data_IF_178374392980
#
_entry.id   IF_178374392980
#
_cell.length_a   1.000
_cell.length_b   1.000
_cell.length_c   1.000
_cell.angle_alpha   90.00
_cell.angle_beta   90.00
_cell.angle_gamma   90.00
#
_symmetry.space_group_name_H-M   'P 1'
#
loop_
_entity.id
_entity.type
_entity.pdbx_description
1 polymer ?
#
# COMPACT_ATOMS: atom_id res chain seq x y z
N UNK A 1 28.75 6.99 -19.75
CA UNK A 1 27.84 7.41 -19.18
C UNK A 1 28.87 8.60 -17.90
N UNK A 2 28.11 9.76 -18.27
CA UNK A 2 28.89 10.39 -17.33
C UNK A 2 28.97 10.58 -15.76
N UNK A 3 29.90 10.19 -14.75
CA UNK A 3 29.21 9.82 -13.51
C UNK A 3 28.45 10.51 -12.69
N UNK A 4 28.26 11.77 -12.64
CA UNK A 4 26.90 12.56 -12.48
C UNK A 4 25.72 11.83 -13.05
N UNK A 5 25.47 11.39 -14.11
CA UNK A 5 24.28 11.08 -14.98
C UNK A 5 24.17 10.10 -14.40
N UNK A 6 24.83 9.35 -13.86
CA UNK A 6 24.86 7.85 -13.08
C UNK A 6 24.15 7.62 -11.92
N UNK A 7 24.57 8.69 -11.41
CA UNK A 7 24.25 8.82 -9.60
C UNK A 7 22.99 9.14 -9.67
N UNK A 8 22.23 10.16 -10.45
CA UNK A 8 21.32 10.95 -10.59
C UNK A 8 20.20 10.04 -11.18
N UNK A 9 20.46 9.55 -12.30
CA UNK A 9 19.69 7.48 -11.90
C UNK A 9 19.26 6.96 -10.67
N UNK A 10 20.40 6.61 -10.27
CA UNK A 10 20.11 5.65 -8.99
C UNK A 10 19.47 6.62 -8.09
N UNK A 11 20.05 7.82 -7.73
CA UNK A 11 18.81 8.71 -7.23
C UNK A 11 17.40 9.03 -7.10
N UNK A 12 17.13 9.02 -8.46
CA UNK A 12 15.47 8.98 -8.51
C UNK A 12 15.37 7.08 -8.56
N UNK A 13 16.17 6.47 -8.84
CA UNK A 13 15.56 5.23 -8.79
C UNK A 13 15.25 4.69 -6.97
N UNK A 14 16.24 5.02 -5.78
CA UNK A 14 16.12 4.82 -4.91
C UNK A 14 14.87 5.76 -3.94
N UNK A 15 14.82 7.11 -4.74
CA UNK A 15 13.17 7.70 -4.10
C UNK A 15 12.10 7.17 -4.87
N UNK A 16 12.43 6.55 -5.58
CA UNK A 16 10.79 5.93 -6.02
C UNK A 16 10.42 4.46 -5.40
N UNK A 17 11.82 3.84 -5.19
CA UNK A 17 12.15 2.77 -3.83
C UNK A 17 11.37 3.04 -3.05
N UNK A 18 11.90 4.12 -2.48
CA UNK A 18 11.43 4.63 -1.03
C UNK A 18 9.97 5.30 -0.80
N UNK A 19 9.19 6.32 -2.08
CA UNK A 19 8.28 6.27 -2.62
C UNK A 19 7.38 4.59 -2.03
N UNK A 20 7.56 3.54 -2.85
CA UNK A 20 7.22 2.32 -2.64
C UNK A 20 6.89 1.44 -1.32
N UNK A 21 8.24 1.63 -0.96
CA UNK A 21 7.81 1.63 0.85
C UNK A 21 7.33 2.58 1.65
N UNK A 22 7.00 3.54 1.73
CA UNK A 22 6.54 4.80 2.11
C UNK A 22 4.73 4.20 1.86
N UNK A 23 4.34 4.13 0.81
CA UNK A 23 3.43 3.62 0.07
C UNK A 23 2.90 2.00 0.67
N UNK A 24 3.11 1.16 0.75
CA UNK A 24 3.37 0.20 1.42
C UNK A 24 3.15 0.72 3.14
N UNK A 25 3.76 0.71 3.80
CA UNK A 25 3.85 1.00 5.02
C UNK A 25 2.59 1.86 5.24
N UNK A 26 2.46 3.38 4.98
CA UNK A 26 1.91 4.00 5.49
C UNK A 26 0.05 3.43 5.09
N UNK A 27 0.07 3.84 4.14
CA UNK A 27 -1.66 3.12 2.74
C UNK A 27 -2.04 2.01 3.14
N UNK A 28 -0.99 0.79 3.09
CA UNK A 28 -1.57 -0.20 3.01
C UNK A 28 -1.03 -1.38 4.80
N UNK A 29 0.16 -1.16 5.23
CA UNK A 29 0.29 -1.26 6.86
C UNK A 29 -0.90 -0.97 7.79
N UNK A 30 -0.04 0.64 7.91
CA UNK A 30 -0.62 1.52 8.98
C UNK A 30 -2.43 1.49 8.74
N UNK A 31 -2.49 2.33 7.44
CA UNK A 31 -3.80 2.97 7.37
C UNK A 31 -4.91 1.34 7.04
N UNK A 32 -4.80 0.46 5.98
CA UNK A 32 -5.68 -0.41 5.68
C UNK A 32 -5.96 -1.63 6.68
N UNK A 33 -4.29 -1.92 6.93
CA UNK A 33 -4.91 -2.99 7.80
C UNK A 33 -4.80 -2.96 9.33
N UNK A 34 -3.82 -1.68 10.09
CA UNK A 34 -3.70 -1.69 11.19
C UNK A 34 -4.59 -1.09 11.89
N UNK A 35 -5.07 0.35 11.04
CA UNK A 35 -6.23 1.35 11.44
C UNK A 35 -7.61 0.92 11.56
N UNK A 36 -7.99 -0.16 10.11
CA UNK A 36 -9.22 0.06 9.93
C UNK A 36 -9.70 -1.49 9.75
N UNK A 37 -8.96 -2.17 9.71
CA UNK A 37 -8.80 -3.68 9.56
C UNK A 37 -9.64 -3.84 8.58
N UNK A 38 -9.26 -3.23 7.19
CA UNK A 38 -9.78 -3.55 5.74
C UNK A 38 -9.02 -4.98 5.08
N UNK A 39 -8.16 -5.17 5.39
CA UNK A 39 -7.31 -5.72 4.89
C UNK A 39 -6.85 -6.89 6.10
N UNK A 40 -6.29 -8.36 5.88
CA UNK A 40 -5.28 -8.98 6.92
C UNK A 40 -3.96 -8.88 6.27
N UNK A 41 -2.71 -8.61 7.47
CA UNK A 41 -1.70 -9.19 6.53
C UNK A 41 -0.96 -9.59 7.81
N UNK A 42 -0.04 -10.34 7.30
CA UNK A 42 0.76 -11.44 8.72
C UNK A 42 1.92 -10.42 9.20
N UNK A 43 2.11 -10.88 10.40
CA UNK A 43 3.32 -9.55 10.96
C UNK A 43 4.16 -9.92 10.88
N UNK A 44 5.02 -10.44 10.01
CA UNK A 44 6.34 -10.69 9.08
C UNK A 44 6.11 -9.54 8.39
N UNK A 45 5.50 -9.72 7.47
CA UNK A 45 5.35 -8.58 6.06
C UNK A 45 5.23 -7.33 6.88
N UNK A 46 3.70 -6.63 8.02
CA UNK A 46 3.94 -5.74 8.82
C UNK A 46 5.25 -5.07 9.56
N UNK A 47 6.38 -6.04 10.01
CA UNK A 47 7.18 -5.70 10.53
C UNK A 47 8.60 -5.60 9.05
N UNK A 48 8.42 -6.34 8.44
CA UNK A 48 9.34 -6.10 7.54
C UNK A 48 9.50 -4.87 6.52
N UNK A 49 8.02 -4.62 6.29
CA UNK A 49 7.78 -2.89 5.63
C UNK A 49 8.18 -2.01 6.18
N UNK A 50 7.73 -1.94 7.98
CA UNK A 50 8.27 -0.95 8.33
C UNK A 50 9.37 -0.62 8.94
N UNK A 51 10.21 -1.91 8.57
CA UNK A 51 11.40 -1.89 9.52
C UNK A 51 12.20 -1.58 7.99
N UNK A 52 12.05 -1.48 7.12
CA UNK A 52 12.68 -0.66 5.96
C UNK A 52 12.49 0.47 5.57
N UNK A 53 11.03 0.93 5.63
CA UNK A 53 10.46 1.85 5.36
C UNK A 53 10.99 3.07 6.60
N UNK A 54 11.15 2.35 7.78
CA UNK A 54 11.78 3.64 9.26
C UNK A 54 13.33 3.64 9.12
N UNK A 55 13.65 2.42 8.54
CA UNK A 55 15.46 2.29 8.77
C UNK A 55 16.35 3.18 7.33
N UNK A 56 15.60 3.11 6.85
CA UNK A 56 16.39 3.31 4.99
C UNK A 56 15.40 4.60 4.62
N UNK A 57 14.37 4.72 4.62
CA UNK A 57 13.72 6.21 4.02
C UNK A 57 12.98 7.19 4.98
N UNK A 58 11.55 7.23 5.03
CA UNK A 58 10.97 8.44 5.69
C UNK A 58 10.46 7.69 7.15
N UNK A 59 10.81 8.21 7.87
CA UNK A 59 10.57 7.62 9.55
C UNK A 59 9.04 8.38 9.78
N UNK A 60 8.21 7.29 9.93
CA UNK A 60 6.88 7.42 10.67
C UNK A 60 6.64 6.66 12.27
N UNK A 61 6.21 7.13 12.92
CA UNK A 61 5.89 6.67 14.06
C UNK A 61 4.68 5.64 14.36
N UNK A 62 4.82 4.56 14.32
CA UNK A 62 3.46 3.18 14.21
C UNK A 62 2.39 3.63 14.68
N UNK A 63 2.81 3.82 15.87
CA UNK A 63 1.81 3.99 16.80
C UNK A 63 1.30 5.48 16.93
N UNK A 64 1.78 6.56 16.76
CA UNK A 64 1.26 8.34 16.76
C UNK A 64 0.52 7.77 15.63
N UNK A 65 0.53 8.02 14.14
CA UNK A 65 -0.11 8.01 13.09
C UNK A 65 -1.11 7.09 13.49
N UNK A 66 -1.24 5.77 13.88
CA UNK A 66 -2.73 5.39 13.72
C UNK A 66 -3.23 5.88 15.00
N UNK A 67 -2.95 6.22 16.15
CA UNK A 67 -3.94 7.11 17.18
C UNK A 67 -4.47 8.01 16.63
N UNK A 68 -4.02 9.05 16.32
CA UNK A 68 -4.11 10.09 15.49
C UNK A 68 -4.84 9.96 14.55
N UNK A 69 -4.97 8.94 13.32
CA UNK A 69 -5.85 8.71 12.25
C UNK A 69 -7.32 8.23 12.90
N UNK A 70 -7.44 7.54 13.98
CA UNK A 70 -8.38 6.89 14.35
C UNK A 70 -9.30 7.98 15.22
N UNK A 71 -8.29 9.16 15.58
CA UNK A 71 -9.00 9.94 16.21
C UNK A 71 -9.50 10.95 15.78
N UNK A 72 -9.02 11.21 14.04
CA UNK A 72 -9.60 12.02 13.26
C UNK A 72 -10.50 11.32 12.76
N UNK A 73 -10.83 10.34 12.07
CA UNK A 73 -12.28 9.99 11.99
C UNK A 73 -13.48 9.69 12.93
N UNK A 74 -12.89 9.77 14.26
CA UNK A 74 -13.53 9.66 15.65
C UNK A 74 -14.60 11.18 15.49
N UNK A 75 -13.29 12.15 15.29
CA UNK A 75 -13.65 13.41 15.47
C UNK A 75 -13.60 14.72 14.49
N UNK A 76 -13.40 14.31 13.21
CA UNK A 76 -12.96 15.03 12.11
C UNK A 76 -13.52 16.51 11.73
N UNK A 77 -12.52 17.40 11.81
CA UNK A 77 -13.45 18.90 11.71
C UNK A 77 -13.62 19.88 12.92
N UNK A 78 -13.59 18.79 13.83
CA UNK A 78 -13.73 18.92 15.18
C UNK A 78 -12.61 19.53 16.10
N UNK A 79 -12.91 20.70 16.67
CA UNK A 79 -11.68 21.07 17.73
C UNK A 79 -10.66 20.07 18.34
N UNK A 80 -11.27 18.24 18.87
CA UNK A 80 -10.16 17.16 19.35
C UNK A 80 -9.73 16.79 18.06
N UNK A 81 -9.97 17.02 17.30
CA UNK A 81 -9.50 16.30 15.60
C UNK A 81 -7.62 16.89 15.22
N UNK A 82 -6.47 15.84 15.56
CA UNK A 82 -5.59 16.24 15.86
C UNK A 82 -4.89 16.54 14.23
N UNK A 83 -5.82 16.39 13.49
CA UNK A 83 -5.38 16.84 11.85
C UNK A 83 -6.44 18.20 11.99
N UNK A 84 -6.87 18.60 12.32
CA UNK A 84 -8.14 19.61 11.93
C UNK A 84 -7.07 21.13 11.15
N UNK A 85 -7.69 21.40 10.27
CA UNK A 85 -6.82 22.37 8.73
C UNK A 85 -7.12 23.96 10.00
N UNK A 86 -6.14 24.67 10.76
CA UNK A 86 -6.05 25.86 10.75
C UNK A 86 -6.46 27.00 10.04
N UNK A 87 -7.77 27.56 10.48
CA UNK A 87 -7.88 28.71 9.87
C UNK A 87 -8.44 28.57 8.01
N UNK A 88 -8.50 27.27 7.47
CA UNK A 88 -8.47 27.02 6.30
C UNK A 88 -7.38 27.66 5.16
N UNK A 89 -6.18 27.84 6.26
CA UNK A 89 -4.89 28.77 5.43
C UNK A 89 -3.88 27.71 5.08
N UNK A 90 -3.72 27.53 3.64
CA UNK A 90 -3.01 26.54 3.29
C UNK A 90 -1.14 26.88 3.76
N UNK A 91 -0.54 28.15 4.64
CA UNK A 91 0.42 28.34 5.44
C UNK A 91 0.28 28.18 6.44
N UNK A 92 -0.63 28.75 7.29
CA UNK A 92 -0.81 28.09 8.59
C UNK A 92 -0.93 26.35 8.55
N UNK A 93 -1.65 25.79 7.92
CA UNK A 93 -1.42 24.14 7.52
C UNK A 93 -0.09 23.59 7.65
N UNK A 94 1.04 24.62 6.62
CA UNK A 94 1.85 23.62 6.98
C UNK A 94 3.28 24.42 7.28
N UNK A 95 2.84 25.70 8.54
CA UNK A 95 3.39 25.95 9.41
C UNK A 95 3.28 25.04 10.58
N UNK A 96 1.73 24.10 10.71
CA UNK A 96 1.07 23.93 11.79
C UNK A 96 2.18 22.32 11.75
N UNK A 97 2.15 21.55 9.97
CA UNK A 97 2.34 19.78 9.93
C UNK A 97 4.02 20.16 9.93
N UNK A 98 4.14 21.01 9.89
CA UNK A 98 6.21 21.23 9.90
C UNK A 98 6.45 21.16 11.38
N UNK A 99 5.73 22.25 12.21
CA UNK A 99 6.09 22.37 13.96
C UNK A 99 5.32 21.11 14.66
N UNK A 100 4.41 20.68 14.09
CA UNK A 100 3.32 20.10 15.04
C UNK A 100 4.22 18.98 15.58
N UNK A 101 4.09 18.38 16.37
CA UNK A 101 4.51 17.46 17.15
C UNK A 101 3.38 16.27 17.51
N UNK A 102 3.39 15.48 16.99
CA UNK A 102 1.79 14.51 17.10
C UNK A 102 1.97 14.24 18.76
N UNK A 103 0.97 14.34 19.22
CA UNK A 103 1.10 14.13 20.75
C UNK A 103 1.73 12.82 21.46
N UNK A 104 3.07 13.09 20.95
CA UNK A 104 3.96 11.83 22.20
C UNK A 104 3.37 11.46 23.46
N UNK A 105 2.37 11.62 24.05
CA UNK A 105 2.48 11.73 25.83
C UNK A 105 0.91 11.55 26.06
N UNK A 106 -0.06 12.17 25.57
CA UNK A 106 -1.71 12.01 25.68
C UNK A 106 -2.28 10.30 26.00
N UNK A 107 -3.17 10.58 26.78
CA UNK A 107 -4.27 9.59 27.22
C UNK A 107 -4.66 8.79 26.04
N UNK A 108 -5.04 9.66 25.48
CA UNK A 108 -5.77 9.55 24.34
C UNK A 108 -5.28 8.34 23.16
N UNK A 109 -3.84 8.60 23.17
CA UNK A 109 -3.19 7.41 22.03
C UNK A 109 -3.22 5.48 23.05
N UNK A 110 -3.46 6.02 23.92
CA UNK A 110 -3.97 4.66 24.78
C UNK A 110 -5.25 3.69 24.12
N UNK A 111 -6.08 4.70 24.43
CA UNK A 111 -7.37 4.55 24.17
C UNK A 111 -7.38 3.82 22.40
N UNK A 112 -6.69 4.46 22.34
CA UNK A 112 -6.97 4.62 20.26
C UNK A 112 -6.07 3.43 19.54
N UNK A 113 -5.18 2.77 20.38
CA UNK A 113 -3.80 1.83 20.26
C UNK A 113 -3.86 0.43 21.62
N UNK A 114 -5.02 0.09 21.86
CA UNK A 114 -5.38 -1.22 22.59
C UNK A 114 -4.91 -2.44 21.41
N UNK A 115 -4.73 -2.55 20.31
CA UNK A 115 -4.12 -3.91 19.25
C UNK A 115 -3.12 -4.27 20.07
N UNK A 116 -3.31 -5.63 19.62
CA UNK A 116 -2.48 -6.40 20.19
C UNK A 116 -0.64 -6.08 18.99
N UNK A 117 -0.86 -5.74 18.82
CA UNK A 117 -0.01 -5.36 17.64
C UNK A 117 0.94 -4.31 18.25
N UNK A 118 0.42 -3.27 18.85
CA UNK A 118 1.30 -2.70 19.92
C UNK A 118 2.17 -2.84 20.81
N UNK A 119 1.66 -4.20 21.10
CA UNK A 119 2.52 -4.45 22.41
C UNK A 119 3.92 -4.99 21.75
N UNK A 120 4.02 -6.06 20.45
CA UNK A 120 4.93 -6.12 19.65
C UNK A 120 6.73 -5.40 19.99
N UNK A 121 7.42 -5.75 19.90
CA UNK A 121 8.44 -5.18 19.99
C UNK A 121 9.00 -4.28 19.10
N UNK A 122 8.48 -4.48 17.74
CA UNK A 122 9.08 -3.90 16.53
C UNK A 122 8.02 -2.71 16.77
N UNK A 123 6.85 -2.78 17.03
CA UNK A 123 6.18 -1.49 17.17
C UNK A 123 6.65 -0.60 18.43
N UNK A 124 6.85 -0.84 19.46
CA UNK A 124 7.28 -0.39 20.64
C UNK A 124 8.64 0.45 20.43
N UNK A 125 9.47 -0.32 19.20
CA UNK A 125 10.91 0.32 19.39
C UNK A 125 10.81 1.19 18.44
N UNK A 126 10.34 1.26 17.22
CA UNK A 126 9.75 2.26 16.31
C UNK A 126 8.72 3.56 16.92
N UNK A 127 8.16 3.44 17.87
CA UNK A 127 7.03 4.34 18.59
C UNK A 127 7.97 4.76 19.06
N UNK A 128 9.16 4.34 20.10
CA UNK A 128 9.56 5.08 21.05
C UNK A 128 11.13 5.88 20.79
N UNK A 129 11.46 6.97 21.47
CA UNK A 129 12.53 7.77 20.64
C UNK A 129 13.95 7.28 20.45
N UNK A 130 14.66 6.55 21.45
CA UNK A 130 15.68 5.60 20.60
C UNK A 130 15.45 5.05 19.61
N UNK A 131 14.29 4.53 19.22
CA UNK A 131 14.16 3.86 17.94
C UNK A 131 13.81 4.80 16.94
N UNK A 132 13.34 6.31 17.00
CA UNK A 132 13.20 7.14 15.96
C UNK A 132 14.70 7.97 15.58
N UNK A 133 15.85 8.22 16.85
CA UNK A 133 16.56 8.31 16.62
C UNK A 133 17.84 7.46 15.51
N UNK A 134 17.67 6.05 15.68
CA UNK A 134 18.23 5.34 14.99
C UNK A 134 17.65 5.08 14.34
N UNK A 135 16.60 5.81 13.62
CA UNK A 135 15.88 5.35 12.20
C UNK A 135 16.34 6.81 11.42
N UNK A 136 16.35 7.60 11.84
CA UNK A 136 17.41 9.04 11.22
C UNK A 136 18.68 8.52 11.07
N UNK A 137 19.36 8.61 11.94
CA UNK A 137 20.63 8.34 11.69
C UNK A 137 21.17 6.95 10.89
N UNK A 138 19.82 6.02 10.59
CA UNK A 138 20.25 5.04 9.96
C UNK A 138 19.53 5.18 8.26
N UNK A 139 18.71 6.19 8.24
CA UNK A 139 18.57 6.77 6.74
C UNK A 139 19.86 7.47 5.86
N UNK A 140 20.40 8.58 6.97
CA UNK A 140 21.34 9.35 6.50
C UNK A 140 22.58 8.18 5.92
N UNK A 141 23.17 7.33 7.36
CA UNK A 141 24.32 6.24 7.06
C UNK A 141 24.15 5.70 6.08
N UNK A 142 22.69 4.89 5.60
CA UNK A 142 22.37 4.17 4.14
C UNK A 142 22.72 4.82 3.18
N UNK A 143 21.68 6.22 3.00
CA UNK A 143 22.51 6.94 1.58
C UNK A 143 23.78 7.35 1.98
N UNK A 144 24.60 7.78 2.56
CA UNK A 144 26.00 8.04 2.44
C UNK A 144 26.93 6.25 2.00
N UNK A 145 26.42 5.43 2.54
CA UNK A 145 26.78 4.09 2.11
C UNK A 145 26.91 3.67 0.58
N UNK A 146 25.39 4.02 0.20
CA UNK A 146 25.12 3.80 -1.21
C UNK A 146 25.79 5.42 -2.62
N UNK A 147 25.56 6.29 -1.87
CA UNK A 147 26.09 7.29 -2.73
C UNK A 147 27.63 7.75 -2.59
N UNK A 148 28.16 7.32 -1.42
CA UNK A 148 29.22 7.71 -1.38
C UNK A 148 29.94 8.86 -1.53
N UNK A 149 28.87 9.90 -1.04
CA UNK A 149 28.43 11.50 -1.42
C UNK A 149 27.47 12.17 0.11
N UNK A 150 28.46 12.90 1.25
CA UNK A 150 27.44 13.73 1.92
C UNK A 150 26.33 14.62 0.91
N UNK A 151 26.87 15.74 0.00
CA UNK A 151 25.56 15.88 -0.92
C UNK A 151 24.45 15.57 -1.39
N UNK A 152 24.37 13.97 -1.85
CA UNK A 152 23.59 13.27 -2.92
C UNK A 152 23.05 12.49 -1.09
N UNK A 153 23.82 12.07 -0.12
CA UNK A 153 22.94 11.94 0.92
C UNK A 153 21.91 12.77 1.71
N UNK A 154 22.11 14.00 1.56
CA UNK A 154 21.71 15.07 2.23
C UNK A 154 20.04 15.25 1.47
N UNK A 155 20.76 15.51 0.09
CA UNK A 155 19.91 15.61 -1.19
C UNK A 155 18.49 14.42 -0.86
N UNK A 156 19.01 13.23 -1.04
CA UNK A 156 18.27 12.50 -0.80
C UNK A 156 17.27 12.46 0.40
N UNK A 157 17.70 12.96 1.41
CA UNK A 157 17.26 12.66 2.91
C UNK A 157 16.33 14.25 2.90
N UNK A 158 16.70 15.23 2.26
CA UNK A 158 15.95 15.82 2.13
C UNK A 158 14.43 15.73 0.82
N UNK A 159 14.82 15.51 -0.05
CA UNK A 159 14.04 15.36 -1.10
C UNK A 159 12.84 14.42 -0.36
N UNK A 160 13.21 13.12 0.22
CA UNK A 160 12.14 12.38 1.33
C UNK A 160 10.97 12.73 2.24
N UNK A 161 11.30 13.94 2.03
CA UNK A 161 10.79 14.99 3.62
C UNK A 161 9.79 16.19 2.58
N UNK A 162 10.71 16.39 1.05
CA UNK A 162 9.43 17.31 0.91
C UNK A 162 8.55 16.57 -0.07
N UNK A 163 8.37 15.74 -0.60
CA UNK A 163 7.96 14.13 -0.84
C UNK A 163 6.93 13.84 0.32
N UNK A 164 7.23 13.74 1.40
CA UNK A 164 6.20 13.31 2.91
C UNK A 164 5.50 14.92 2.84
N UNK A 165 5.96 15.82 2.93
CA UNK A 165 5.00 17.15 3.01
C UNK A 165 4.20 17.42 2.08
N UNK A 166 4.39 16.91 0.66
CA UNK A 166 3.98 16.84 -0.44
C UNK A 166 2.54 15.74 -0.55
N UNK A 167 2.78 14.74 0.23
CA UNK A 167 2.18 13.62 0.64
C UNK A 167 0.90 14.41 1.47
N UNK A 168 1.16 15.05 2.47
CA UNK A 168 0.05 15.88 3.51
C UNK A 168 -0.45 16.99 2.84
N UNK A 169 -0.14 17.46 2.37
CA UNK A 169 -0.36 18.74 1.16
C UNK A 169 -1.84 18.21 0.78
N UNK A 170 -1.45 16.99 -0.39
CA UNK A 170 -2.67 16.06 -0.96
C UNK A 170 -3.43 15.54 -0.27
N UNK A 171 -3.34 15.03 0.45
CA UNK A 171 -4.21 14.47 1.82
C UNK A 171 -4.71 14.98 2.92
N UNK A 172 -3.89 15.45 3.89
CA UNK A 172 -4.29 15.98 5.02
C UNK A 172 -4.95 18.22 4.75
N UNK A 173 -4.29 18.57 3.08
CA UNK A 173 -4.99 19.65 3.34
C UNK A 173 -5.94 19.74 1.98
N UNK A 174 -5.80 19.05 1.19
CA UNK A 174 -6.22 19.63 -0.36
C UNK A 174 -7.41 18.10 -0.40
N UNK A 175 -7.17 17.13 0.20
CA UNK A 175 -8.33 16.44 0.17
C UNK A 175 -9.37 16.43 1.52
N UNK A 176 -8.87 17.27 2.74
CA UNK A 176 -10.23 18.04 3.96
C UNK A 176 -10.38 19.32 3.47
N UNK A 177 -10.87 19.81 2.51
CA UNK A 177 -10.32 20.64 1.86
C UNK A 177 -12.15 21.22 1.08
N UNK A 178 -13.11 20.55 1.39
CA UNK A 178 -14.49 20.43 0.57
C UNK A 178 -14.93 21.77 0.64
N UNK A 179 -14.68 22.58 1.38
CA UNK A 179 -15.04 23.88 2.26
C UNK A 179 -14.48 24.84 1.70
N UNK A 180 -13.34 24.67 1.32
CA UNK A 180 -12.24 25.69 0.30
C UNK A 180 -13.08 25.11 -1.39
N UNK A 181 -13.70 23.92 -1.84
CA UNK A 181 -13.95 24.11 -3.16
C UNK A 181 -12.70 23.13 -3.63
N UNK A 182 -12.39 22.55 -3.40
CA UNK A 182 -11.13 21.36 -3.39
C UNK A 182 -11.96 19.99 -3.83
N UNK A 183 -12.01 19.48 -5.16
CA UNK A 183 -11.88 18.07 -4.97
C UNK A 183 -13.47 17.91 -5.20
N UNK A 184 -14.47 16.50 -5.26
CA UNK A 184 -14.98 15.96 -5.58
C UNK A 184 -15.67 15.32 -4.37
N UNK A 185 -17.06 15.22 -3.89
CA UNK A 185 -17.84 14.63 -3.09
C UNK A 185 -18.49 13.18 -3.77
N UNK A 186 -18.49 11.96 -3.15
CA UNK A 186 -19.24 10.76 -3.53
C UNK A 186 -20.55 10.68 -2.61
N UNK A 187 -20.11 11.15 -1.37
CA UNK A 187 -20.56 10.87 -0.06
C UNK A 187 -21.56 11.64 0.83
N UNK A 188 -22.49 11.90 1.03
CA UNK A 188 -22.79 13.02 1.92
C UNK A 188 -22.19 12.88 3.44
N UNK A 189 -21.01 13.25 4.02
CA UNK A 189 -20.66 12.90 5.52
C UNK A 189 -20.47 14.43 6.26
N UNK A 190 -20.14 14.78 7.47
CA UNK A 190 -20.67 15.68 8.07
C UNK A 190 -19.05 16.21 8.44
N UNK A 191 -17.93 16.04 7.49
CA UNK A 191 -16.89 16.76 7.79
C UNK A 191 -16.26 17.06 6.28
N UNK A 192 -15.74 17.77 5.79
CA UNK A 192 -15.14 18.32 4.77
C UNK A 192 -14.27 17.51 3.71
N UNK A 193 -13.92 16.10 3.81
CA UNK A 193 -13.15 15.34 2.90
C UNK A 193 -13.72 15.45 1.71
N UNK A 194 -12.98 15.15 1.02
CA UNK A 194 -12.99 15.42 -0.62
C UNK A 194 -12.65 14.49 -1.20
N UNK A 195 -12.41 13.86 -2.75
CA UNK A 195 -12.03 13.38 -3.32
C UNK A 195 -10.82 14.02 -4.35
N UNK A 196 -9.64 13.85 -4.08
CA UNK A 196 -8.98 14.07 -5.45
C UNK A 196 -8.15 13.54 -6.45
N UNK A 197 -8.60 13.91 -7.90
CA UNK A 197 -8.43 12.29 -8.87
C UNK A 197 -6.89 12.75 -9.66
N UNK A 198 -6.38 13.84 -9.46
CA UNK A 198 -5.40 14.25 -9.77
C UNK A 198 -4.31 13.15 -10.16
N UNK A 199 -4.20 12.47 -11.28
CA UNK A 199 -3.21 11.70 -11.35
C UNK A 199 -1.23 11.78 -10.43
N UNK A 200 -0.85 12.73 -10.24
CA UNK A 200 -0.04 12.82 -9.98
C UNK A 200 -0.29 12.84 -8.55
N UNK A 201 -1.36 13.31 -7.97
CA UNK A 201 -1.96 13.01 -6.24
C UNK A 201 -2.23 11.83 -5.78
N UNK A 202 -2.97 10.92 -6.38
CA UNK A 202 -3.17 9.40 -6.99
C UNK A 202 -1.48 9.28 -6.63
N UNK A 203 -1.04 8.71 -7.55
CA UNK A 203 0.42 8.03 -7.59
C UNK A 203 1.18 8.25 -5.92
N UNK A 204 1.68 9.89 -6.04
CA UNK A 204 2.35 10.36 -4.46
C UNK A 204 1.88 9.54 -3.58
N UNK A 205 0.43 9.76 -3.21
CA UNK A 205 -0.28 9.60 -2.00
C UNK A 205 -0.55 8.17 -1.73
N UNK A 206 -0.42 7.27 -3.19
CA UNK A 206 -1.25 6.17 -3.34
C UNK A 206 -2.57 5.75 -2.92
N UNK A 207 -3.28 6.60 -3.87
CA UNK A 207 -4.47 6.55 -3.86
C UNK A 207 -5.79 7.42 -2.38
N UNK A 208 -4.66 7.87 -1.46
CA UNK A 208 -5.22 7.99 0.07
C UNK A 208 -5.76 9.31 -0.06
N UNK A 209 -5.54 10.05 -1.32
CA UNK A 209 -6.15 11.47 -1.45
C UNK A 209 -7.42 11.42 -2.37
N UNK A 210 -7.99 9.88 -2.22
CA UNK A 210 -9.57 9.68 -2.16
C UNK A 210 -10.21 9.72 -1.10
N UNK A 211 -10.26 10.49 -0.18
CA UNK A 211 -10.61 11.35 1.19
C UNK A 211 -12.48 11.01 1.57
N UNK A 212 -13.14 11.61 0.88
CA UNK A 212 -14.26 11.28 0.87
C UNK A 212 -14.97 9.84 0.95
N UNK A 213 -14.82 8.94 0.05
CA UNK A 213 -14.98 7.86 0.03
C UNK A 213 -14.23 7.14 1.07
N UNK A 214 -13.22 7.13 1.40
CA UNK A 214 -12.63 6.10 2.86
C UNK A 214 -12.91 7.11 3.49
N UNK A 215 -13.71 8.26 4.24
CA UNK A 215 -14.33 8.54 5.03
C UNK A 215 -15.64 7.76 5.46
N UNK A 216 -15.99 7.79 4.45
CA UNK A 216 -17.43 7.13 4.04
C UNK A 216 -17.88 5.86 4.39
N UNK A 217 -16.62 4.89 4.10
CA UNK A 217 -16.55 3.66 4.42
C UNK A 217 -15.25 3.42 4.78
N UNK A 218 -14.61 3.89 5.64
CA UNK A 218 -13.06 3.23 6.19
C UNK A 218 -12.88 2.05 5.93
N UNK A 219 -13.78 1.02 5.91
CA UNK A 219 -13.44 -0.64 6.35
C UNK A 219 -13.68 -0.87 4.90
N UNK A 220 -13.41 -0.43 3.36
CA UNK A 220 -12.66 -0.96 2.65
C UNK A 220 -11.68 -1.18 2.23
N UNK A 221 -11.43 -1.84 1.41
CA UNK A 221 -10.07 -1.74 1.22
C UNK A 221 -9.31 -1.13 -0.26
N UNK A 222 -10.58 -0.43 -0.82
CA UNK A 222 -9.72 0.58 -1.88
C UNK A 222 -10.66 1.57 -1.32
N UNK A 223 -9.86 2.64 -1.34
CA UNK A 223 -10.81 3.98 -1.42
C UNK A 223 -11.32 4.70 -3.19
N UNK A 224 -11.27 3.73 -3.70
CA UNK A 224 -11.81 3.73 -4.97
C UNK A 224 -13.01 3.36 -5.00
N UNK A 225 -14.22 3.94 -5.15
CA UNK A 225 -16.07 3.73 -4.98
C UNK A 225 -15.99 3.53 -6.52
N UNK A 226 -15.86 4.74 -7.79
CA UNK A 226 -16.08 4.82 -9.03
C UNK A 226 -14.79 3.98 -10.15
N UNK A 227 -15.27 3.68 -11.22
CA UNK A 227 -14.36 2.59 -12.41
C UNK A 227 -13.30 4.22 -12.80
N UNK A 228 -13.58 5.47 -12.93
CA UNK A 228 -12.29 6.48 -12.96
C UNK A 228 -11.40 6.87 -12.10
N UNK A 229 -11.59 6.13 -10.71
CA UNK A 229 -10.78 6.28 -9.54
C UNK A 229 -9.77 5.48 -9.51
N UNK A 230 -8.68 5.97 -9.04
CA UNK A 230 -6.98 5.13 -9.30
C UNK A 230 -6.91 5.07 -7.39
N UNK A 231 -6.86 3.74 -7.65
CA UNK A 231 -6.11 3.66 -6.32
C UNK A 231 -4.70 2.47 -6.05
N UNK A 232 -3.51 3.41 -6.16
CA UNK A 232 -2.57 2.57 -6.28
C UNK A 232 -1.84 1.59 -5.34
N UNK A 233 -2.51 2.21 -4.03
CA UNK A 233 -2.43 1.84 -2.78
C UNK A 233 -3.40 0.13 -2.79
N UNK A 234 -4.18 0.20 -3.14
CA UNK A 234 -5.40 -1.30 -3.63
C UNK A 234 -4.60 -1.91 -4.56
N UNK A 235 -4.24 -1.56 -5.80
CA UNK A 235 -3.34 -2.28 -6.59
C UNK A 235 -2.70 -2.75 -5.99
N UNK A 236 -1.38 -2.32 -4.93
CA UNK A 236 -0.47 -3.07 -3.77
C UNK A 236 -0.89 -4.08 -3.32
N UNK A 237 -1.95 -3.44 -2.44
CA UNK A 237 -3.02 -4.67 -1.75
C UNK A 237 -2.98 -5.94 -2.76
N UNK A 238 -3.66 -6.01 -4.13
CA UNK A 238 -4.29 -6.80 -4.58
C UNK A 238 -2.93 -7.67 -5.30
N UNK A 239 -1.49 -7.02 -5.31
CA UNK A 239 -0.24 -7.46 -5.72
C UNK A 239 -0.12 -9.12 -4.47
N UNK A 240 -0.55 -7.99 -3.47
CA UNK A 240 0.27 -8.98 -2.61
C UNK A 240 -1.07 -10.10 -2.05
N UNK A 241 -2.11 -9.78 -2.47
CA UNK A 241 -3.10 -10.91 -2.55
C UNK A 241 -3.07 -12.23 -3.51
N UNK A 242 -2.39 -11.66 -4.59
CA UNK A 242 -2.25 -12.57 -5.41
C UNK A 242 -0.85 -13.50 -5.09
N UNK A 243 -0.36 -12.93 -4.34
CA UNK A 243 0.72 -14.07 -3.84
C UNK A 243 0.46 -14.49 -2.78
N UNK A 244 -0.82 -14.38 -2.17
CA UNK A 244 -1.29 -15.00 -0.79
C UNK A 244 -0.39 -14.41 0.93
N UNK A 245 -0.02 -12.94 0.39
CA UNK A 245 0.75 -12.29 1.64
C UNK A 245 -0.44 -11.99 2.19
N UNK A 246 -1.33 -11.13 1.64
CA UNK A 246 -2.89 -10.46 1.89
C UNK A 246 -3.88 -10.97 1.74
N UNK A 247 -4.98 -10.87 2.90
CA UNK A 247 -6.21 -11.11 2.67
C UNK A 247 -7.67 -9.79 2.51
N UNK A 248 -7.93 -10.15 1.59
CA UNK A 248 -9.16 -8.81 1.58
C UNK A 248 -10.63 -9.69 1.53
N UNK A 249 -11.23 -9.14 2.58
CA UNK A 249 -12.46 -9.16 2.83
C UNK A 249 -13.50 -9.06 2.07
N UNK A 250 -14.31 -9.95 1.33
CA UNK A 250 -15.55 -9.53 0.61
C UNK A 250 -16.63 -8.07 1.07
N UNK A 251 -16.78 -8.28 2.40
CA UNK A 251 -17.49 -7.02 3.25
C UNK A 251 -16.72 -5.59 2.67
N UNK A 252 -15.31 -5.76 2.15
CA UNK A 252 -14.30 -4.48 2.44
C UNK A 252 -13.94 -4.56 0.98
N UNK A 253 -14.94 -4.70 0.18
CA UNK A 253 -15.36 -4.25 -1.30
C UNK A 253 -16.46 -3.87 -1.70
N UNK A 254 -16.49 -2.47 -2.55
CA UNK A 254 -17.12 -1.74 -3.06
C UNK A 254 -18.08 -2.62 -4.09
N UNK A 255 -19.32 -2.60 -4.29
CA UNK A 255 -20.28 -3.80 -5.46
C UNK A 255 -20.38 -3.48 -6.65
N UNK A 256 -19.03 -2.77 -7.33
CA UNK A 256 -19.07 -2.74 -8.70
C UNK A 256 -17.76 -3.48 -8.81
N UNK A 257 -17.02 -3.81 -7.61
CA UNK A 257 -15.64 -5.22 -7.61
C UNK A 257 -16.07 -6.27 -7.46
N UNK A 258 -17.31 -5.99 -6.14
CA UNK A 258 -17.26 -7.65 -6.10
C UNK A 258 -18.42 -8.19 -7.69
N UNK A 259 -18.91 -7.49 -8.04
CA UNK A 259 -19.70 -8.07 -9.60
C UNK A 259 -18.79 -8.38 -10.81
N UNK A 260 -17.85 -7.55 -10.95
CA UNK A 260 -16.36 -7.68 -11.49
C UNK A 260 -15.80 -8.85 -11.63
N UNK A 261 -15.48 -9.33 -9.96
CA UNK A 261 -14.93 -10.51 -9.12
C UNK A 261 -15.92 -11.81 -9.52
N UNK A 262 -16.90 -11.49 -9.51
CA UNK A 262 -18.19 -12.68 -9.60
C UNK A 262 -18.35 -13.45 -11.01
N UNK A 263 -17.91 -11.95 -11.80
CA UNK A 263 -17.95 -12.44 -13.67
C UNK A 263 -16.51 -12.90 -14.00
N UNK A 264 -15.35 -12.77 -13.65
CA UNK A 264 -14.23 -13.36 -13.84
C UNK A 264 -14.39 -14.36 -13.05
N UNK A 265 -14.90 -14.67 -12.07
CA UNK A 265 -14.60 -16.03 -11.71
C UNK A 265 -15.47 -17.23 -12.46
N UNK A 266 -16.89 -16.92 -12.61
CA UNK A 266 -17.87 -17.41 -13.84
C UNK A 266 -17.22 -17.94 -15.21
N UNK A 267 -16.09 -16.75 -15.68
CA UNK A 267 -15.81 -16.62 -16.78
C UNK A 267 -14.26 -17.99 -16.76
N UNK A 268 -13.83 -17.91 -16.02
CA UNK A 268 -12.60 -19.45 -15.62
C UNK A 268 -13.53 -20.30 -15.12
N UNK A 269 -14.29 -20.51 -14.41
CA UNK A 269 -14.66 -21.92 -14.34
C UNK A 269 -15.01 -22.43 -15.32
N UNK A 270 -16.13 -21.63 -16.69
CA UNK A 270 -16.48 -21.94 -17.72
C UNK A 270 -15.51 -22.42 -18.79
N UNK A 271 -14.40 -21.80 -18.66
CA UNK A 271 -13.05 -21.92 -19.28
C UNK A 271 -12.22 -23.24 -18.97
N UNK A 272 -12.68 -23.49 -17.81
CA UNK A 272 -12.04 -24.90 -17.28
C UNK A 272 -12.60 -25.83 -17.59
N UNK A 273 -14.14 -25.66 -17.15
CA UNK A 273 -15.30 -26.54 -17.08
C UNK A 273 -14.89 -27.21 -19.15
N UNK A 274 -15.04 -26.00 -20.20
CA UNK A 274 -14.95 -26.53 -21.49
C UNK A 274 -12.97 -27.36 -21.74
N UNK A 275 -12.23 -26.71 -21.05
CA UNK A 275 -10.79 -27.63 -21.63
C UNK A 275 -11.17 -28.78 -20.58
N UNK A 276 -11.92 -29.16 -19.47
CA UNK A 276 -11.90 -30.43 -19.16
C UNK A 276 -12.65 -31.68 -20.09
N UNK A 277 -14.06 -30.93 -21.15
CA UNK A 277 -14.58 -31.55 -21.37
C UNK A 277 -13.90 -32.00 -22.55
N UNK A 278 -13.04 -30.85 -23.47
CA UNK A 278 -12.43 -31.46 -24.68
C UNK A 278 -11.16 -32.47 -24.68
N UNK A 279 -10.44 -31.93 -23.42
CA UNK A 279 -9.56 -33.35 -22.90
C UNK A 279 -10.09 -34.24 -22.22
N UNK A 280 -11.44 -34.49 -22.31
CA UNK A 280 -12.04 -35.89 -22.01
C UNK A 280 -12.39 -36.85 -23.06
N UNK A 281 -13.08 -36.10 -24.19
CA UNK A 281 -13.64 -36.48 -25.48
C UNK A 281 -12.08 -37.12 -26.43
N UNK A 282 -11.08 -36.24 -26.41
CA UNK A 282 -9.67 -36.55 -26.68
C UNK A 282 -8.79 -38.03 -27.03
N UNK A 283 -9.69 -38.59 -25.20
CA UNK A 283 -8.98 -39.76 -24.39
C UNK A 283 -10.10 -40.52 -25.24
N UNK A 284 -11.38 -40.30 -25.71
CA UNK A 284 -12.35 -41.72 -25.93
C UNK A 284 -12.23 -42.01 -27.50
N UNK A 285 -11.59 -41.34 -28.14
CA UNK A 285 -11.24 -41.59 -29.71
C UNK A 285 -10.13 -42.58 -30.00
N UNK A 286 -9.15 -42.91 -28.90
CA UNK A 286 -8.31 -43.96 -29.49
C UNK A 286 -8.29 -45.22 -28.85
N UNK A 287 -9.20 -45.93 -30.55
CA UNK A 287 -9.73 -47.10 -30.44
C UNK A 287 -8.23 -47.99 -30.83
N UNK A 288 -7.81 -49.72 -30.36
CA UNK A 288 -6.58 -49.72 -30.26
C UNK A 288 -6.44 -50.46 -31.92
N UNK A 289 -5.81 -50.14 -32.72
CA UNK A 289 -5.55 -50.61 -33.79
C UNK A 289 -5.00 -52.48 -33.44
N UNK A 290 -5.69 -53.26 -33.53
CA UNK A 290 -5.04 -54.64 -33.47
C UNK A 290 -3.75 -54.90 -34.49
N UNK A 291 -2.46 -54.83 -34.42
CA UNK A 291 -2.01 -55.09 -35.61
C UNK A 291 -1.34 -56.69 -35.45
N UNK A 292 -1.66 -56.96 -36.49
CA UNK A 292 -1.56 -58.96 -37.06
C UNK A 292 0.20 -58.99 -37.28
N UNK A 293 0.59 -59.88 -36.36
CA UNK A 293 1.97 -60.80 -36.54
C UNK A 293 1.99 -61.46 -38.21
N UNK A 294 3.35 -60.91 -38.75
CA UNK A 294 3.94 -61.40 -39.94
C UNK A 294 5.46 -61.87 -39.63
N UNK A 295 5.59 -63.32 -39.98
CA UNK A 295 6.74 -64.14 -39.56
C UNK A 295 7.89 -63.40 -40.33
N UNK A 296 9.26 -63.84 -40.24
CA UNK A 296 10.36 -63.42 -40.61
C UNK A 296 11.87 -64.74 -40.20
N UNK A 297 12.07 -65.40 -41.47
CA UNK A 297 12.57 -66.89 -41.14
C UNK A 297 14.08 -66.82 -40.65
N UNK A 298 14.49 -68.18 -40.39
CA UNK A 298 15.26 -68.44 -39.64
C UNK A 298 17.08 -68.59 -40.74
N UNK A 299 17.90 -67.91 -40.22
CA UNK A 299 19.12 -67.99 -40.75
C UNK A 299 20.21 -69.29 -40.29
N UNK A 300 20.56 -70.76 -40.72
CA UNK A 300 21.13 -71.20 -40.10
C UNK A 300 22.87 -71.20 -40.09
N UNK A 301 24.07 -71.14 -39.66
CA UNK A 301 24.89 -70.95 -39.56
C UNK A 301 25.99 -72.22 -38.98
N UNK A 302 26.93 -72.78 -39.72
CA UNK A 302 26.88 -74.39 -39.14
C UNK A 302 28.82 -73.70 -39.10
N UNK A 303 29.24 -74.81 -37.95
CA UNK A 303 30.10 -74.70 -37.40
C UNK A 303 31.42 -75.57 -38.22
N UNK A 304 33.11 -75.13 -38.49
CA UNK A 304 33.10 -75.67 -36.84
C UNK A 304 34.77 -74.65 -36.69
#
# INVERSE_FOLDING_TARGET
MEPFLLTAIYFIAMVLVGWFFVANFVSVVLHRCVAHHAIKLPRWWMYSVMSVCNLCFLYVNPRTWVSDHRNHHAHSDTDKDPDKQPNQSYMDWLIYTILHNPSAQEPEIQKMTGDPIFKSLPFRFFASRPGWILCELSCMTMAYVFFRSIAWSVAFYVTLRVLGIAVLTFQGYLAHGSNLGYGYRTYAVPDNSANITNPFALFLTAGECLQNNHHAKPRFATHSHQKSEKDVGFVLVRMLETVGIAEVPKRSLPDYLTKETAKVASVVETAVAEEQVTTSEETETVTPVVATSEEAPETKVANP
#
